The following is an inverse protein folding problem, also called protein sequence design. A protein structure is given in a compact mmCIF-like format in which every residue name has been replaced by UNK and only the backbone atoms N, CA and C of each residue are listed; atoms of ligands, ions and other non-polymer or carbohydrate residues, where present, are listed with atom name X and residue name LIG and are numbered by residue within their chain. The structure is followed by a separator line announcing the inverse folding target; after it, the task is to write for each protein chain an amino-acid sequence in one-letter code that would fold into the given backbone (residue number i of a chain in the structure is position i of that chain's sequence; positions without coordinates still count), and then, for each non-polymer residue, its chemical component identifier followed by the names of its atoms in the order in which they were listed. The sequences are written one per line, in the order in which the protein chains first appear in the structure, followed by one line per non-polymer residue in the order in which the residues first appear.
data_IF_065052641493
#
_entry.id   IF_065052641493
#
_cell.length_a   1.000
_cell.length_b   1.000
_cell.length_c   1.000
_cell.angle_alpha   90.00
_cell.angle_beta   90.00
_cell.angle_gamma   90.00
#
_symmetry.space_group_name_H-M   'P 1'
#
loop_
_entity.id
_entity.type
_entity.pdbx_description
1 polymer ?
#
# COMPACT_ATOMS: atom_id res chain seq x y z
N UNK A 1 -5.31 -4.01 -19.60
CA UNK A 1 -4.49 -3.65 -18.68
C UNK A 1 -3.55 -2.84 -19.95
N UNK A 2 -2.96 -1.58 -19.86
CA UNK A 2 -1.98 -1.25 -20.88
C UNK A 2 -0.73 -0.75 -20.30
N UNK A 3 0.42 -1.15 -20.71
CA UNK A 3 1.73 -1.14 -19.48
C UNK A 3 1.81 0.32 -20.92
N UNK A 4 2.38 1.33 -19.69
CA UNK A 4 3.23 2.21 -20.33
C UNK A 4 4.71 2.79 -19.42
N UNK A 5 5.39 3.30 -20.18
CA UNK A 5 6.72 3.84 -19.37
C UNK A 5 6.34 4.38 -18.22
N UNK A 6 7.06 4.46 -16.65
CA UNK A 6 7.13 4.62 -15.41
C UNK A 6 6.86 6.25 -15.48
N UNK A 7 7.94 7.33 -16.29
CA UNK A 7 7.36 8.48 -16.59
C UNK A 7 6.74 9.25 -17.71
N UNK A 8 5.60 8.08 -17.65
CA UNK A 8 4.33 8.49 -18.56
C UNK A 8 3.21 8.77 -17.38
N UNK A 9 3.67 8.04 -16.16
CA UNK A 9 2.56 8.59 -15.29
C UNK A 9 2.55 10.09 -14.43
N UNK A 10 1.11 10.06 -13.99
CA UNK A 10 1.05 11.16 -13.27
C UNK A 10 2.26 11.44 -12.55
N UNK A 11 2.70 12.64 -12.35
CA UNK A 11 4.07 13.69 -11.34
C UNK A 11 3.03 13.11 -9.98
N UNK A 12 2.63 13.04 -9.22
CA UNK A 12 2.11 12.57 -8.04
C UNK A 12 2.30 11.21 -7.43
N UNK A 13 2.05 10.37 -8.83
CA UNK A 13 2.18 9.43 -8.50
C UNK A 13 3.77 8.60 -7.86
N UNK A 14 4.36 9.43 -9.34
CA UNK A 14 6.24 9.64 -9.21
C UNK A 14 6.77 9.88 -7.92
N UNK A 15 6.21 11.06 -7.59
CA UNK A 15 6.62 11.42 -6.33
C UNK A 15 6.44 10.54 -4.93
N UNK A 16 5.43 9.94 -5.02
CA UNK A 16 4.71 9.30 -3.95
C UNK A 16 5.54 8.25 -3.79
N UNK A 17 5.79 7.23 -5.12
CA UNK A 17 6.99 6.28 -5.33
C UNK A 17 8.09 6.33 -5.08
N UNK A 18 9.10 7.47 -5.60
CA UNK A 18 9.86 8.21 -5.51
C UNK A 18 10.51 8.23 -3.82
N UNK A 19 9.44 9.08 -3.38
CA UNK A 19 9.53 9.39 -1.54
C UNK A 19 9.53 8.06 -0.73
N UNK A 20 8.63 7.17 -0.89
CA UNK A 20 8.39 6.26 0.48
C UNK A 20 8.67 4.74 -0.23
N UNK A 21 9.20 4.71 -1.52
CA UNK A 21 9.70 3.53 -1.98
C UNK A 21 10.83 3.52 -2.76
N UNK A 22 11.56 4.45 -2.71
CA UNK A 22 12.87 4.56 -3.45
C UNK A 22 13.56 3.53 -3.51
N UNK A 23 13.84 2.15 -2.78
CA UNK A 23 14.46 1.23 -2.41
C UNK A 23 13.76 -0.11 -2.80
N UNK A 24 12.90 0.46 -3.60
CA UNK A 24 11.76 -0.82 -4.76
C UNK A 24 12.31 -0.51 -5.80
N UNK A 25 13.11 -1.74 -6.71
CA UNK A 25 13.31 -1.76 -8.16
C UNK A 25 11.29 -1.59 -8.64
N UNK A 26 11.74 -0.57 -9.78
CA UNK A 26 10.49 -0.67 -10.61
C UNK A 26 10.48 -1.16 -11.50
N UNK A 27 10.06 -2.36 -11.76
CA UNK A 27 9.54 -3.58 -13.40
C UNK A 27 8.67 -2.86 -13.95
N UNK A 28 7.97 -2.68 -13.55
CA UNK A 28 6.84 -1.98 -15.08
C UNK A 28 5.57 -0.75 -14.20
N UNK A 29 5.32 -0.27 -14.68
CA UNK A 29 3.99 0.40 -15.12
C UNK A 29 2.63 0.42 -15.93
N UNK A 30 1.54 0.56 -15.52
CA UNK A 30 0.19 0.21 -16.39
C UNK A 30 -0.91 0.97 -15.74
N UNK A 31 -1.78 1.02 -17.13
CA UNK A 31 -3.04 1.64 -16.68
C UNK A 31 -3.92 1.00 -17.42
N UNK A 32 -5.25 1.25 -16.99
CA UNK A 32 -6.47 0.46 -17.09
C UNK A 32 -7.71 1.82 -16.06
N UNK A 33 -8.68 1.13 -15.71
CA UNK A 33 -9.37 2.20 -14.87
C UNK A 33 -8.90 2.71 -13.44
N UNK A 34 -7.72 1.71 -13.48
CA UNK A 34 -6.56 3.04 -12.14
C UNK A 34 -5.38 2.69 -12.74
N UNK A 35 -3.98 3.14 -12.01
CA UNK A 35 -3.08 3.48 -12.33
C UNK A 35 -2.28 2.55 -11.62
N UNK A 36 -1.58 1.73 -12.28
CA UNK A 36 -0.34 0.32 -11.06
C UNK A 36 0.89 0.95 -11.81
N UNK A 37 1.62 0.83 -10.56
CA UNK A 37 3.19 0.44 -10.04
C UNK A 37 3.88 -0.86 -9.70
N UNK A 38 3.97 -1.59 -10.60
CA UNK A 38 4.52 -2.97 -10.66
C UNK A 38 6.50 -2.98 -10.23
N UNK A 39 6.93 -3.67 -8.91
CA UNK A 39 7.91 -3.49 -8.65
C UNK A 39 8.60 -4.57 -9.07
N UNK A 40 9.88 -4.92 -8.87
CA UNK A 40 10.39 -6.26 -8.88
C UNK A 40 10.14 -7.41 -8.09
N UNK A 41 9.45 -8.15 -8.44
CA UNK A 41 9.25 -9.90 -7.55
C UNK A 41 7.74 -9.71 -7.24
N UNK A 42 7.20 -8.30 -7.91
CA UNK A 42 5.76 -8.49 -8.13
C UNK A 42 4.54 -7.85 -7.53
N UNK A 43 5.19 -7.50 -6.11
CA UNK A 43 4.39 -6.20 -5.66
C UNK A 43 4.00 -4.70 -6.16
N UNK A 44 3.40 -4.41 -5.43
CA UNK A 44 2.45 -3.24 -6.17
C UNK A 44 1.74 -2.43 -5.76
N UNK A 45 1.64 -1.15 -6.47
CA UNK A 45 1.09 -0.09 -5.84
C UNK A 45 -0.12 0.30 -6.53
N UNK A 46 -1.43 0.50 -6.19
CA UNK A 46 -2.53 0.96 -7.15
C UNK A 46 -2.83 2.25 -6.69
N UNK A 47 -3.16 3.17 -8.01
CA UNK A 47 -3.46 4.58 -7.32
C UNK A 47 -4.92 4.92 -8.41
N UNK A 48 -5.48 5.67 -7.54
CA UNK A 48 -6.91 6.18 -8.26
C UNK A 48 -6.52 6.84 -9.87
N UNK A 49 -7.60 7.14 -10.66
CA UNK A 49 -7.28 8.21 -11.59
C UNK A 49 -6.61 9.68 -11.55
N UNK A 50 -6.70 9.99 -9.84
CA UNK A 50 -6.42 11.45 -9.53
C UNK A 50 -5.35 11.42 -8.76
N UNK A 51 -4.09 10.40 -8.90
CA UNK A 51 -3.01 9.45 -8.64
C UNK A 51 -2.87 9.56 -7.13
N UNK A 52 -3.86 9.13 -6.31
CA UNK A 52 -4.00 8.64 -5.08
C UNK A 52 -3.85 7.42 -4.90
N UNK A 53 -2.94 6.61 -3.79
CA UNK A 53 -2.75 5.34 -3.75
C UNK A 53 -4.15 5.01 -3.18
N UNK A 54 -4.65 3.28 -3.31
CA UNK A 54 -5.71 3.14 -2.99
C UNK A 54 -5.32 1.63 -2.77
N UNK A 55 -4.19 0.95 -2.67
CA UNK A 55 -3.72 0.07 -2.18
C UNK A 55 -2.11 -0.48 -2.15
N UNK A 56 -1.50 -1.41 -1.63
CA UNK A 56 -0.43 -1.73 -1.62
C UNK A 56 -0.30 -3.07 -1.63
N UNK A 57 0.27 -3.84 -2.24
CA UNK A 57 -0.02 -5.51 -2.41
C UNK A 57 1.77 -5.93 -2.65
N UNK A 58 1.67 -6.69 -1.64
CA UNK A 58 2.69 -7.51 -1.18
C UNK A 58 3.22 -8.63 -2.45
N UNK A 59 2.53 -9.19 -2.80
CA UNK A 59 2.43 -10.08 -3.56
C UNK A 59 2.81 -11.45 -2.86
N UNK A 60 2.31 -11.98 -2.40
CA UNK A 60 3.10 -12.68 -1.46
C UNK A 60 4.27 -12.70 -0.38
N UNK A 61 4.94 -11.41 -0.64
CA UNK A 61 6.23 -10.84 0.19
C UNK A 61 5.16 -9.92 1.34
N UNK A 62 6.35 -9.56 2.32
CA UNK A 62 6.02 -8.69 3.01
C UNK A 62 6.02 -7.19 2.23
N UNK A 63 5.73 -5.92 3.15
CA UNK A 63 5.97 -4.86 3.09
C UNK A 63 6.11 -4.56 4.38
N UNK A 64 7.60 -3.78 4.54
CA UNK A 64 8.23 -3.21 6.09
C UNK A 64 7.18 -2.78 6.97
N UNK A 65 6.82 -2.84 7.93
CA UNK A 65 6.21 -1.54 8.95
C UNK A 65 7.00 -0.17 8.86
N UNK A 66 8.35 -0.20 8.57
CA UNK A 66 8.85 1.12 8.30
C UNK A 66 8.29 1.67 7.18
N UNK A 67 7.93 0.83 5.91
CA UNK A 67 7.69 1.91 4.79
C UNK A 67 6.42 2.19 5.20
N UNK A 68 5.86 1.59 6.03
CA UNK A 68 4.15 1.73 5.66
C UNK A 68 3.97 3.18 6.82
N UNK A 69 4.72 3.46 7.62
CA UNK A 69 4.53 4.52 8.69
C UNK A 69 5.10 6.08 8.15
N UNK A 70 5.81 6.09 6.92
CA UNK A 70 6.47 6.75 6.21
C UNK A 70 5.07 7.83 5.72
N UNK A 71 4.24 7.39 5.27
CA UNK A 71 2.57 7.87 5.00
C UNK A 71 1.42 7.52 5.74
N UNK A 72 1.31 6.33 6.79
CA UNK A 72 0.40 6.31 7.26
C UNK A 72 0.95 7.13 8.95
N UNK A 73 -0.49 7.26 9.14
CA UNK A 73 -0.28 8.24 10.76
C UNK A 73 -0.07 7.39 11.84
N UNK A 74 0.90 7.72 12.41
CA UNK A 74 1.47 7.37 13.65
C UNK A 74 0.70 6.30 14.79
N UNK A 75 -0.44 6.94 14.84
CA UNK A 75 -2.06 6.00 15.56
C UNK A 75 -2.57 4.88 15.16
N UNK A 76 -2.05 4.60 14.27
CA UNK A 76 -2.92 3.19 13.45
C UNK A 76 -1.46 2.45 12.98
N UNK A 77 -0.61 3.10 12.93
CA UNK A 77 0.56 1.87 12.66
C UNK A 77 1.00 1.49 13.96
N UNK A 78 1.10 2.29 15.09
CA UNK A 78 1.48 2.16 16.50
C UNK A 78 0.39 0.75 16.88
N UNK A 79 -0.49 0.49 16.27
CA UNK A 79 -1.38 -0.25 16.79
C UNK A 79 -1.08 -1.93 15.85
N UNK A 80 -0.85 -1.88 14.40
CA UNK A 80 -0.32 -2.68 14.04
C UNK A 80 0.98 -3.36 14.38
N UNK A 81 2.03 -2.34 14.94
CA UNK A 81 3.87 -2.45 15.32
C UNK A 81 3.23 -3.34 16.49
N UNK A 82 2.37 -2.88 17.14
CA UNK A 82 1.94 -3.81 18.47
C UNK A 82 1.79 -5.16 18.87
N UNK A 83 0.87 -5.25 17.44
CA UNK A 83 0.12 -6.94 17.51
C UNK A 83 0.56 -7.55 16.25
N UNK A 84 1.52 -7.02 15.20
CA UNK A 84 1.78 -7.68 14.26
C UNK A 84 2.92 -7.82 13.50
N UNK A 85 3.60 -8.46 13.27
CA UNK A 85 5.29 -8.60 12.77
C UNK A 85 5.97 -8.46 11.38
N UNK A 86 4.54 -8.46 10.44
CA UNK A 86 4.30 -8.18 9.05
C UNK A 86 2.97 -7.78 8.10
N UNK A 87 2.97 -6.96 7.39
CA UNK A 87 2.41 -6.69 7.01
C UNK A 87 2.60 -7.09 5.46
N UNK A 88 1.33 -7.88 4.59
CA UNK A 88 1.40 -8.13 3.50
C UNK A 88 0.86 -7.34 2.47
N UNK A 89 -0.73 -6.74 3.01
CA UNK A 89 -1.16 -5.98 2.02
C UNK A 89 -1.89 -4.66 2.83
N UNK A 90 -2.08 -3.21 2.38
CA UNK A 90 -2.44 -2.22 2.84
C UNK A 90 -3.49 -1.61 1.64
N UNK A 91 -4.67 -1.76 2.57
CA UNK A 91 -5.86 -0.82 1.76
C UNK A 91 -6.76 0.24 2.34
N UNK A 92 -5.99 1.41 1.21
CA UNK A 92 -7.11 2.35 1.97
C UNK A 92 -8.65 2.10 1.59
N UNK A 93 -9.26 2.81 2.99
CA UNK A 93 -10.62 2.85 2.50
C UNK A 93 -11.36 4.07 3.22
N UNK A 94 -12.28 4.63 2.47
CA UNK A 94 -13.14 5.49 3.26
C UNK A 94 -12.72 6.39 4.42
N UNK A 95 -12.97 5.43 5.57
CA UNK A 95 -13.07 6.16 7.02
C UNK A 95 -11.90 5.21 7.49
N UNK A 96 -10.80 4.74 6.93
CA UNK A 96 -9.85 4.45 7.37
C UNK A 96 -8.85 3.22 6.20
N UNK A 97 -8.04 2.41 7.20
CA UNK A 97 -6.70 1.55 6.82
C UNK A 97 -7.11 -0.05 7.28
N UNK A 98 -7.24 -0.75 5.77
CA UNK A 98 -7.55 -2.18 6.51
C UNK A 98 -6.02 -2.75 6.12
N UNK A 99 -5.71 -3.43 6.91
CA UNK A 99 -4.20 -3.95 6.81
C UNK A 99 -4.33 -6.02 6.73
N UNK A 100 -4.04 -6.56 5.68
CA UNK A 100 -3.31 -7.99 5.84
C UNK A 100 -2.33 -7.78 6.47
N UNK A 101 -2.17 -8.45 7.39
CA UNK A 101 -1.50 -8.97 8.27
C UNK A 101 -0.78 -9.94 8.74
N UNK A 102 0.26 -10.63 9.12
CA UNK A 102 1.03 -11.98 9.29
C UNK A 102 0.62 -12.91 7.77
N UNK A 103 0.02 -12.60 7.27
CA UNK A 103 -0.37 -13.57 6.19
C UNK A 103 -1.83 -14.14 6.77
N UNK A 104 -2.28 -13.63 8.07
CA UNK A 104 -3.48 -14.65 8.88
C UNK A 104 -4.43 -13.47 9.16
N UNK A 105 -4.51 -12.65 9.08
CA UNK A 105 -5.70 -11.54 9.39
C UNK A 105 -5.69 -10.40 8.63
N UNK A 106 -7.10 -9.98 8.06
CA UNK A 106 -7.52 -8.28 7.71
C UNK A 106 -7.83 -7.84 9.40
N UNK A 107 -7.18 -6.56 9.43
CA UNK A 107 -7.45 -5.80 10.27
C UNK A 107 -8.22 -4.21 10.19
N UNK A 108 -8.69 -3.81 9.97
CA UNK A 108 -9.67 -2.75 9.54
C UNK A 108 -9.36 -2.09 11.12
N UNK A 109 -8.77 -0.58 10.64
CA UNK A 109 -8.40 0.53 11.66
C UNK A 109 -9.56 2.00 10.85
N UNK A 110 -10.33 2.82 11.50
CA UNK A 110 -10.42 3.74 11.40
C UNK A 110 -9.72 4.49 11.49
N UNK A 111 -9.57 6.22 10.79
CA UNK A 111 -9.14 7.14 10.91
C UNK A 111 -8.59 7.79 12.29
N UNK A 112 -9.54 7.65 13.53
CA UNK A 112 -9.32 7.58 14.62
C UNK A 112 -8.15 7.10 15.31
N UNK A 113 -8.52 5.68 14.65
CA UNK A 113 -7.26 4.71 15.31
C UNK A 113 -8.14 3.59 16.18
N UNK A 114 -9.39 4.14 16.01
CA UNK A 114 -10.41 2.60 16.38
C UNK A 114 -10.47 1.46 15.58
N UNK A 115 -10.07 0.18 16.19
CA UNK A 115 -10.51 -1.06 15.24
C UNK A 115 -11.63 -1.56 15.27
N UNK A 116 -12.09 -1.51 13.78
CA UNK A 116 -13.49 -1.64 13.44
C UNK A 116 -13.77 -3.04 13.31
N UNK A 117 -12.73 -3.42 12.46
CA UNK A 117 -12.90 -5.38 12.11
C UNK A 117 -11.70 -5.47 12.45
N UNK A 118 -11.64 -6.92 12.51
CA UNK A 118 -10.60 -8.20 12.38
C UNK A 118 -11.43 -9.63 11.73
N UNK A 119 -10.92 -9.82 10.39
CA UNK A 119 -11.70 -11.01 10.18
C UNK A 119 -9.81 -11.75 9.74
N UNK A 120 -10.47 -14.08 9.42
CA UNK A 120 -8.87 -14.61 9.10
C UNK A 120 -8.99 -14.12 8.04
N UNK A 121 -7.72 -14.09 7.16
CA UNK A 121 -7.60 -14.00 5.95
C UNK A 121 -7.84 -15.19 4.84
#
# INVERSE_FOLDING_TARGET
MNFIPYTSLPLNIQEFVNTYFKDYEIHSAAVSTHYIVIFKGGSSINFNRKGEWTSIIGNRKTIAISTAEKFIEAKIINIIRSKYKTINNIYKKSKGIEFKADDKEYIYIDYEGNIIKIKKA
#
